data_IF_077554904100
#
_entry.id   IF_077554904100
#
_cell.length_a   1.000
_cell.length_b   1.000
_cell.length_c   1.000
_cell.angle_alpha   90.00
_cell.angle_beta   90.00
_cell.angle_gamma   90.00
#
_symmetry.space_group_name_H-M   'P 1'
#
loop_
_entity.id
_entity.type
_entity.pdbx_description
1 polymer ?
#
# COMPACT_ATOMS: atom_id res chain seq x y z
N UNK A 1 -2.59 58.49 10.27
CA UNK A 1 -1.23 57.76 9.52
C UNK A 1 -0.72 56.42 10.55
N UNK A 2 -0.24 56.63 11.64
CA UNK A 2 0.20 55.83 12.32
C UNK A 2 -0.54 54.47 12.86
N UNK A 3 -1.74 54.87 12.97
CA UNK A 3 -2.80 53.67 13.70
C UNK A 3 -3.08 53.17 12.24
N UNK A 4 -3.22 53.47 11.12
CA UNK A 4 -3.54 52.42 9.63
C UNK A 4 -1.97 51.55 9.74
N UNK A 5 -0.87 52.65 9.46
CA UNK A 5 0.43 51.51 9.35
C UNK A 5 0.35 50.13 10.13
N UNK A 6 -0.03 50.08 11.66
CA UNK A 6 -0.06 49.43 12.52
C UNK A 6 -1.14 48.45 12.41
N UNK A 7 -2.59 48.46 12.16
CA UNK A 7 -3.62 47.78 11.74
C UNK A 7 -3.24 47.13 10.34
N UNK A 8 -2.31 47.63 8.91
CA UNK A 8 -2.15 46.92 8.12
C UNK A 8 -0.99 46.01 7.96
N UNK A 9 -0.05 45.94 9.44
CA UNK A 9 0.85 45.26 9.72
C UNK A 9 0.41 43.89 10.34
N UNK A 10 -0.49 44.27 11.05
CA UNK A 10 -0.88 43.11 12.05
C UNK A 10 -2.02 42.16 11.17
N UNK A 11 -3.01 42.92 10.28
CA UNK A 11 -3.85 41.82 9.12
C UNK A 11 -2.16 41.18 8.30
N UNK A 12 -1.39 41.94 7.99
CA UNK A 12 -0.28 41.34 7.05
C UNK A 12 0.27 39.75 7.81
N UNK A 13 0.36 40.42 9.18
CA UNK A 13 0.53 39.06 9.81
C UNK A 13 -0.24 37.74 10.21
N UNK A 14 -1.40 38.06 10.45
CA UNK A 14 -2.59 36.91 10.26
C UNK A 14 -2.07 36.36 9.25
N UNK A 15 -2.89 36.96 8.14
CA UNK A 15 -2.74 36.57 6.85
C UNK A 15 -1.40 35.35 6.63
N UNK A 16 -0.51 35.89 6.74
CA UNK A 16 1.02 35.26 6.57
C UNK A 16 1.13 33.72 7.78
N UNK A 17 0.25 34.29 9.00
CA UNK A 17 0.36 32.93 10.21
C UNK A 17 -0.46 32.06 9.38
N UNK A 18 -2.12 32.56 8.94
CA UNK A 18 -3.05 31.49 8.69
C UNK A 18 -2.84 30.44 7.28
N UNK A 19 -1.46 31.31 6.27
CA UNK A 19 -1.43 30.46 5.33
C UNK A 19 0.11 29.43 5.26
N UNK A 20 0.94 29.62 6.45
CA UNK A 20 1.47 28.65 6.42
C UNK A 20 1.21 27.46 7.58
N UNK A 21 -0.14 27.39 8.38
CA UNK A 21 -0.63 26.41 8.93
C UNK A 21 -0.96 25.05 8.00
N UNK A 22 -0.72 25.01 6.91
CA UNK A 22 -1.12 23.72 5.62
C UNK A 22 -0.29 22.90 5.01
N UNK A 23 0.82 22.83 5.64
CA UNK A 23 1.65 21.68 4.95
C UNK A 23 2.62 20.86 6.06
N UNK A 24 1.83 20.78 6.67
CA UNK A 24 2.22 19.31 7.15
C UNK A 24 1.36 17.86 6.30
N UNK A 25 0.96 17.95 5.29
CA UNK A 25 0.86 16.51 4.18
C UNK A 25 2.00 15.51 4.62
N UNK A 26 2.08 14.74 5.52
CA UNK A 26 3.00 13.93 5.15
C UNK A 26 3.13 13.19 4.49
N UNK A 27 4.07 13.86 3.02
CA UNK A 27 4.19 13.01 1.96
C UNK A 27 5.13 12.20 2.44
N UNK A 28 5.10 11.19 3.00
CA UNK A 28 5.84 9.84 3.98
C UNK A 28 6.90 10.06 2.19
N UNK A 29 8.15 9.82 2.36
CA UNK A 29 8.93 9.96 1.39
C UNK A 29 8.63 8.34 1.12
N UNK A 30 8.12 7.89 -0.44
CA UNK A 30 8.24 6.61 -0.43
C UNK A 30 9.53 5.68 -0.92
N UNK A 31 9.97 5.31 0.20
CA UNK A 31 11.39 5.29 0.48
C UNK A 31 11.27 4.05 -0.37
N UNK A 32 12.58 3.87 -1.16
CA UNK A 32 12.56 2.40 -2.35
C UNK A 32 11.96 0.95 -1.90
N UNK A 33 12.86 1.45 -0.16
CA UNK A 33 12.60 0.06 0.53
C UNK A 33 11.99 0.31 2.27
N UNK A 34 11.49 -0.52 3.01
CA UNK A 34 10.85 -0.24 4.17
C UNK A 34 11.97 -0.22 5.60
N UNK A 35 12.21 0.71 6.08
CA UNK A 35 13.05 1.19 7.14
C UNK A 35 12.78 0.76 8.41
N UNK A 36 11.34 0.66 8.39
CA UNK A 36 10.27 0.58 9.57
C UNK A 36 9.53 -0.74 8.94
N UNK A 37 8.81 -1.91 10.64
CA UNK A 37 7.95 -2.23 10.01
C UNK A 37 6.69 -2.38 11.33
N UNK A 38 5.71 -2.50 10.87
CA UNK A 38 4.25 -2.77 11.54
C UNK A 38 4.45 -4.09 11.88
N UNK A 39 3.44 -4.12 13.20
CA UNK A 39 3.19 -5.76 13.76
C UNK A 39 1.85 -5.95 13.58
N UNK A 40 0.86 -4.69 12.66
CA UNK A 40 -0.61 -4.81 12.92
C UNK A 40 -0.82 -4.11 11.68
N UNK A 41 -1.50 -4.72 11.02
CA UNK A 41 -2.30 -4.30 9.68
C UNK A 41 -3.69 -4.50 9.69
N UNK A 42 -4.45 -3.45 9.74
CA UNK A 42 -6.30 -3.20 9.42
C UNK A 42 -6.46 -4.14 8.76
N UNK A 43 -8.10 -4.59 8.35
CA UNK A 43 -8.39 -5.59 7.76
C UNK A 43 -8.50 -4.94 6.04
N UNK A 44 -7.63 -4.61 5.57
CA UNK A 44 -7.53 -4.05 4.43
C UNK A 44 -7.03 -5.63 3.17
N UNK A 45 -7.81 -5.15 2.07
CA UNK A 45 -7.71 -5.94 0.82
C UNK A 45 -6.00 -6.12 0.37
N UNK A 46 -5.45 -7.29 0.42
CA UNK A 46 -4.12 -7.27 -0.05
C UNK A 46 -4.52 -7.64 -1.63
N UNK A 47 -3.71 -6.29 -2.65
CA UNK A 47 -3.75 -7.08 -3.73
C UNK A 47 -2.35 -7.67 -4.80
N UNK A 48 -1.70 -7.41 -3.79
CA UNK A 48 -0.01 -7.61 -3.82
C UNK A 48 1.16 -7.98 -2.51
N UNK A 49 1.65 -8.96 -3.07
CA UNK A 49 3.07 -8.66 -1.87
C UNK A 49 4.45 -8.86 -2.35
N UNK A 50 5.04 -7.92 -1.79
CA UNK A 50 6.78 -8.58 -2.28
C UNK A 50 7.21 -9.10 -0.79
N UNK A 51 8.51 -9.89 -1.15
CA UNK A 51 9.35 -9.90 0.09
C UNK A 51 10.52 -9.11 0.00
N UNK A 52 10.72 -8.30 1.23
CA UNK A 52 12.01 -7.30 1.06
C UNK A 52 13.26 -8.13 2.03
N UNK A 53 14.23 -8.29 1.24
CA UNK A 53 15.26 -8.97 2.26
C UNK A 53 16.40 -7.39 2.97
N UNK A 54 16.56 -8.01 3.73
CA UNK A 54 17.56 -6.41 5.23
C UNK A 54 18.82 -6.31 4.02
N UNK A 55 18.95 -5.02 3.63
CA UNK A 55 20.22 -4.20 3.26
C UNK A 55 20.03 -3.30 3.64
N UNK A 56 21.25 -2.90 4.62
CA UNK A 56 20.95 -1.59 5.84
C UNK A 56 20.86 -0.32 4.62
N UNK A 57 19.91 1.16 4.73
CA UNK A 57 18.75 1.36 5.88
C UNK A 57 17.64 0.18 5.86
N UNK A 58 17.59 -0.58 4.75
CA UNK A 58 16.47 -1.51 4.46
C UNK A 58 16.22 -2.59 5.37
N UNK A 59 15.34 -2.69 6.14
CA UNK A 59 15.38 -4.19 7.12
C UNK A 59 14.07 -5.15 6.50
N UNK A 60 13.99 -6.26 7.19
CA UNK A 60 13.36 -7.11 6.33
C UNK A 60 12.21 -6.95 6.37
N UNK A 61 11.25 -6.97 5.48
CA UNK A 61 10.04 -7.11 5.71
C UNK A 61 9.25 -8.02 4.55
N UNK A 62 7.66 -8.04 4.76
CA UNK A 62 6.78 -7.94 3.76
C UNK A 62 5.95 -6.59 3.31
N UNK A 63 6.11 -6.53 2.38
CA UNK A 63 5.46 -5.19 1.60
C UNK A 63 3.89 -5.21 1.35
N UNK A 64 3.06 -5.60 2.02
CA UNK A 64 1.76 -5.51 1.11
C UNK A 64 0.97 -4.59 0.25
N UNK A 65 0.96 -4.60 -0.66
CA UNK A 65 0.04 -3.80 -1.64
C UNK A 65 -1.46 -3.75 -1.45
N UNK A 66 -1.98 -2.88 -0.83
CA UNK A 66 -3.52 -2.67 -0.58
C UNK A 66 -4.19 -1.62 -1.42
N UNK A 67 -5.54 -1.14 -1.58
CA UNK A 67 -5.75 -0.24 -2.29
C UNK A 67 -5.59 1.48 -1.66
N UNK A 68 -5.31 1.23 -0.59
CA UNK A 68 -4.73 2.59 0.68
C UNK A 68 -3.22 3.10 0.49
N UNK A 69 -2.48 1.82 -0.71
CA UNK A 69 -0.62 2.27 -0.69
C UNK A 69 -0.16 0.93 -0.23
N UNK A 70 1.55 1.03 0.01
CA UNK A 70 2.12 0.13 0.93
C UNK A 70 2.44 -0.30 2.55
N UNK A 71 1.99 -1.41 2.70
CA UNK A 71 2.39 -1.77 4.01
C UNK A 71 3.81 -2.27 4.63
N UNK A 72 4.57 -2.06 5.26
CA UNK A 72 5.93 -2.56 5.66
C UNK A 72 5.15 -3.49 6.86
N UNK A 73 5.52 -4.87 6.85
CA UNK A 73 4.95 -5.63 8.02
C UNK A 73 5.96 -6.71 8.47
N UNK A 74 6.23 -6.79 9.56
CA UNK A 74 7.13 -7.85 10.69
C UNK A 74 6.91 -9.22 9.84
N UNK A 75 7.75 -9.34 9.10
CA UNK A 75 7.46 -11.31 8.50
C UNK A 75 7.73 -12.00 9.93
N UNK A 76 8.02 -12.11 11.26
CA UNK A 76 7.96 -12.39 12.21
C UNK A 76 6.70 -12.98 12.56
N UNK A 77 5.51 -12.01 12.08
CA UNK A 77 4.10 -11.92 12.55
C UNK A 77 3.52 -13.16 12.17
N UNK A 78 3.12 -13.94 13.25
CA UNK A 78 2.56 -15.46 12.91
C UNK A 78 1.18 -15.37 12.22
N UNK A 79 0.66 -14.56 11.92
CA UNK A 79 -1.08 -14.05 11.02
C UNK A 79 -0.84 -13.82 9.43
N UNK A 80 1.14 -13.90 9.35
CA UNK A 80 1.58 -12.78 7.62
C UNK A 80 1.10 -13.84 7.03
N UNK A 81 1.99 -15.36 7.62
CA UNK A 81 2.07 -16.14 6.83
C UNK A 81 0.83 -16.65 6.39
N UNK A 82 0.09 -16.72 7.15
CA UNK A 82 -1.54 -17.27 6.98
C UNK A 82 -2.27 -16.27 5.98
N UNK A 83 -2.24 -14.77 6.35
CA UNK A 83 -2.74 -13.84 4.99
C UNK A 83 -1.89 -14.04 3.02
N UNK A 84 -0.64 -14.12 3.37
CA UNK A 84 0.15 -15.02 2.29
C UNK A 84 -0.74 -16.58 1.69
N UNK A 85 -0.68 -16.89 2.29
CA UNK A 85 -1.46 -18.44 2.12
C UNK A 85 -2.62 -17.93 1.51
N UNK A 86 -3.71 -17.32 1.95
CA UNK A 86 -5.22 -16.75 2.02
C UNK A 86 -4.73 -16.22 0.40
N UNK A 87 -3.98 -15.50 0.09
CA UNK A 87 -4.50 -14.18 -0.58
C UNK A 87 -3.48 -14.98 -1.87
N UNK A 88 -2.50 -16.41 -2.01
CA UNK A 88 -2.32 -17.07 -3.28
C UNK A 88 -3.21 -17.77 -3.12
N UNK A 89 -3.93 -18.47 -2.20
CA UNK A 89 -5.19 -19.29 -2.55
C UNK A 89 -6.53 -18.61 -3.38
N UNK A 90 -7.08 -17.26 -2.91
CA UNK A 90 -7.57 -16.60 -3.75
C UNK A 90 -7.00 -16.06 -5.22
N UNK A 91 -5.82 -15.95 -5.68
CA UNK A 91 -5.46 -15.80 -6.77
C UNK A 91 -5.41 -16.73 -7.88
N UNK A 92 -5.27 -18.36 -7.36
CA UNK A 92 -5.33 -19.41 -7.90
C UNK A 92 -6.83 -19.74 -8.36
N UNK A 93 -8.03 -19.27 -7.34
CA UNK A 93 -9.25 -19.59 -7.76
C UNK A 93 -9.23 -18.26 -8.69
N UNK A 94 -9.08 -17.37 -9.09
CA UNK A 94 -9.56 -15.73 -9.70
C UNK A 94 -8.23 -16.31 -11.54
N UNK A 95 -7.77 -17.26 -11.36
CA UNK A 95 -6.70 -18.06 -12.54
C UNK A 95 -7.14 -18.89 -13.30
N UNK A 96 -8.36 -19.48 -12.26
CA UNK A 96 -9.13 -21.19 -12.98
C UNK A 96 -10.45 -20.15 -13.95
N UNK A 97 -10.33 -19.93 -14.80
CA UNK A 97 -11.32 -19.91 -15.71
C UNK A 97 -11.28 -21.70 -16.54
N UNK A 98 -12.77 -22.12 -16.32
CA UNK A 98 -13.35 -22.90 -17.10
C UNK A 98 -12.27 -24.34 -17.97
N UNK A 99 -12.06 -25.33 -17.00
CA UNK A 99 -11.53 -26.33 -17.38
C UNK A 99 -12.32 -27.58 -17.08
N UNK A 100 -14.05 -27.67 -17.46
CA UNK A 100 -14.83 -28.53 -17.68
C UNK A 100 -16.01 -28.18 -18.47
N UNK A 101 -15.23 -28.39 -19.93
CA UNK A 101 -15.60 -28.45 -21.07
C UNK A 101 -14.92 -28.19 -22.17
N UNK A 102 -14.03 -29.34 -21.91
CA UNK A 102 -13.61 -30.03 -23.07
C UNK A 102 -14.35 -31.10 -23.17
N UNK A 103 -15.58 -30.72 -24.06
CA UNK A 103 -16.73 -31.47 -24.77
C UNK A 103 -15.73 -32.61 -25.30
N UNK A 104 -15.45 -34.27 -24.88
CA UNK A 104 -14.70 -34.94 -25.53
C UNK A 104 -15.83 -35.21 -26.57
N UNK A 105 -15.60 -35.03 -27.68
CA UNK A 105 -16.01 -35.14 -28.99
C UNK A 105 -15.08 -35.58 -29.70
N UNK A 106 -14.54 -37.15 -29.31
CA UNK A 106 -13.95 -38.14 -30.03
C UNK A 106 -14.88 -38.28 -31.49
N UNK A 107 -15.05 -37.26 -32.49
CA UNK A 107 -15.56 -37.46 -34.17
C UNK A 107 -14.06 -38.55 -34.78
N UNK A 108 -14.52 -39.81 -35.02
CA UNK A 108 -14.03 -41.04 -36.19
C UNK A 108 -13.28 -40.29 -37.24
N UNK A 109 -12.42 -40.57 -37.38
CA UNK A 109 -11.75 -40.80 -39.09
C UNK A 109 -12.21 -41.13 -40.19
N UNK A 110 -13.02 -40.78 -41.39
CA UNK A 110 -13.54 -41.32 -42.14
C UNK A 110 -11.95 -41.64 -43.28
N UNK A 111 -11.66 -42.76 -43.52
CA UNK A 111 -11.41 -42.91 -45.06
C UNK A 111 -10.91 -44.47 -45.51
#
# INVERSE_FOLDING_TARGET
MQTYTTLMRSLAAIVVISFTIWTVTDAEKVSPCCVAVSRSMENVTIEGYRLQEKNLPCVKAVIFQTERGQFCIDPYQPWVKRKIIEFRRSQKNKMSPTTASLHLTFSTPQN
#
